data_IF_801424353123
#
_entry.id   IF_801424353123
#
_cell.length_a   1.000
_cell.length_b   1.000
_cell.length_c   1.000
_cell.angle_alpha   90.00
_cell.angle_beta   90.00
_cell.angle_gamma   90.00
#
_symmetry.space_group_name_H-M   'P 1'
#
loop_
_entity.id
_entity.type
_entity.pdbx_description
1 polymer ?
#
# COMPACT_ATOMS: atom_id res chain seq x y z
N UNK A 1 -48.59 -2.84 -70.59
CA UNK A 1 -47.22 -2.06 -70.53
C UNK A 1 -48.29 -0.99 -69.60
N UNK A 2 -47.52 -1.14 -67.87
CA UNK A 2 -47.64 -0.29 -67.17
C UNK A 2 -46.65 -0.67 -65.65
N UNK A 3 -45.41 0.13 -65.57
CA UNK A 3 -44.65 -0.51 -64.41
C UNK A 3 -45.12 -0.38 -63.01
N UNK A 4 -44.36 -1.63 -62.55
CA UNK A 4 -44.08 -1.65 -61.30
C UNK A 4 -42.96 -0.86 -60.37
N UNK A 5 -43.42 0.02 -59.60
CA UNK A 5 -42.56 0.98 -59.05
C UNK A 5 -42.15 -0.04 -57.58
N UNK A 6 -40.61 -0.55 -57.32
CA UNK A 6 -40.77 -1.27 -56.39
C UNK A 6 -39.66 0.02 -55.42
N UNK A 7 -40.18 0.27 -54.12
CA UNK A 7 -39.84 1.13 -53.48
C UNK A 7 -39.10 0.54 -51.96
N UNK A 8 -38.04 0.85 -52.50
CA UNK A 8 -36.48 0.46 -51.50
C UNK A 8 -36.80 0.89 -50.24
N UNK A 9 -36.57 0.54 -48.87
CA UNK A 9 -36.71 1.23 -47.74
C UNK A 9 -35.21 1.38 -47.34
N UNK A 10 -34.99 2.02 -46.76
CA UNK A 10 -33.33 2.79 -46.98
C UNK A 10 -33.31 2.97 -45.23
N UNK A 11 -33.07 1.56 -44.68
CA UNK A 11 -32.81 1.42 -43.14
C UNK A 11 -32.10 2.28 -42.52
N UNK A 12 -31.68 3.63 -42.19
CA UNK A 12 -30.71 4.01 -41.54
C UNK A 12 -30.04 3.74 -40.16
N UNK A 13 -29.35 2.71 -39.97
CA UNK A 13 -28.65 2.64 -38.42
C UNK A 13 -28.11 4.06 -37.82
N UNK A 14 -28.48 4.89 -37.28
CA UNK A 14 -27.79 5.89 -36.21
C UNK A 14 -27.27 5.16 -35.38
N UNK A 15 -25.37 4.79 -35.79
CA UNK A 15 -24.95 4.06 -34.44
C UNK A 15 -24.71 5.61 -33.37
N UNK A 16 -25.08 6.06 -32.63
CA UNK A 16 -25.05 7.27 -31.37
C UNK A 16 -23.91 7.02 -30.90
N UNK A 17 -22.61 7.05 -31.36
CA UNK A 17 -21.27 7.38 -30.16
C UNK A 17 -21.82 8.18 -29.28
N UNK A 18 -21.79 7.65 -27.81
CA UNK A 18 -21.66 8.74 -26.61
C UNK A 18 -20.37 8.75 -26.40
N UNK A 19 -19.61 9.57 -27.04
CA UNK A 19 -18.38 10.07 -26.37
C UNK A 19 -18.91 10.22 -25.02
N UNK A 20 -18.78 9.25 -24.01
CA UNK A 20 -18.64 9.67 -23.39
C UNK A 20 -17.30 10.63 -22.74
N UNK A 21 -17.43 11.95 -22.52
CA UNK A 21 -16.04 12.98 -22.28
C UNK A 21 -15.61 12.45 -20.47
N UNK A 22 -14.30 12.04 -20.56
CA UNK A 22 -14.13 11.14 -19.34
C UNK A 22 -14.02 12.46 -18.29
N UNK A 23 -14.38 12.82 -17.03
CA UNK A 23 -14.48 13.60 -16.66
C UNK A 23 -13.18 14.03 -16.25
N UNK A 24 -12.90 15.23 -16.19
CA UNK A 24 -11.20 16.14 -16.27
C UNK A 24 -11.86 16.51 -14.75
N UNK A 25 -10.67 16.74 -13.69
CA UNK A 25 -10.60 17.27 -12.64
C UNK A 25 -9.69 18.77 -12.34
N UNK A 26 -10.03 19.08 -11.24
CA UNK A 26 -9.06 20.28 -11.09
C UNK A 26 -7.91 20.26 -9.88
N UNK A 27 -7.81 19.14 -9.59
CA UNK A 27 -6.84 18.67 -8.58
C UNK A 27 -7.25 19.13 -7.11
N UNK A 28 -8.37 19.02 -7.09
CA UNK A 28 -9.12 19.61 -5.35
C UNK A 28 -9.30 18.24 -4.84
N UNK A 29 -9.54 18.59 -3.57
CA UNK A 29 -9.80 17.43 -2.65
C UNK A 29 -11.07 16.88 -3.20
N UNK A 30 -12.15 17.35 -4.18
CA UNK A 30 -13.61 16.85 -4.71
C UNK A 30 -13.08 16.10 -6.35
N UNK A 31 -11.57 16.24 -6.39
CA UNK A 31 -10.99 15.72 -7.93
C UNK A 31 -11.20 13.80 -7.83
N UNK A 32 -12.56 13.27 -8.44
CA UNK A 32 -12.55 11.86 -8.62
C UNK A 32 -11.29 11.31 -9.20
N UNK A 33 -10.42 11.76 -10.11
CA UNK A 33 -9.41 11.47 -11.05
C UNK A 33 -8.41 10.85 -9.74
N UNK A 34 -8.39 11.70 -8.68
CA UNK A 34 -6.97 11.58 -7.51
C UNK A 34 -6.97 9.83 -7.37
N UNK A 35 -6.27 8.76 -7.44
CA UNK A 35 -6.32 8.00 -6.70
C UNK A 35 -5.59 7.76 -5.51
N UNK A 36 -5.95 7.55 -4.06
CA UNK A 36 -5.59 7.20 -2.67
C UNK A 36 -5.13 5.90 -2.29
N UNK A 37 -3.85 5.71 -1.98
CA UNK A 37 -3.63 3.88 -1.87
C UNK A 37 -2.91 4.05 -0.57
N UNK A 38 -3.62 3.44 0.31
CA UNK A 38 -3.44 2.92 1.82
C UNK A 38 -4.88 3.47 2.64
N UNK A 39 -4.64 3.54 3.88
CA UNK A 39 -5.98 4.20 4.22
C UNK A 39 -5.56 5.42 4.82
N UNK A 40 -6.41 6.13 3.86
CA UNK A 40 -6.68 7.90 3.78
C UNK A 40 -7.85 7.89 4.63
N UNK A 41 -7.99 8.89 5.47
CA UNK A 41 -9.03 9.70 6.09
C UNK A 41 -9.47 10.87 5.21
N UNK A 42 -10.85 10.73 4.70
CA UNK A 42 -11.68 11.66 3.97
C UNK A 42 -12.63 12.55 4.49
N UNK A 43 -12.58 12.45 5.70
CA UNK A 43 -14.05 12.72 6.68
C UNK A 43 -13.66 14.09 6.48
N UNK A 44 -12.34 15.13 6.75
CA UNK A 44 -12.56 15.99 6.73
C UNK A 44 -12.36 16.63 5.19
N UNK A 45 -13.27 17.89 4.66
CA UNK A 45 -13.40 17.89 3.48
C UNK A 45 -12.29 18.88 2.91
N UNK A 46 -11.62 19.27 4.06
CA UNK A 46 -10.23 20.59 3.66
C UNK A 46 -9.04 19.94 3.78
N UNK A 47 -8.71 18.84 4.03
CA UNK A 47 -7.45 18.33 4.36
C UNK A 47 -7.67 16.32 4.15
N UNK A 48 -7.00 15.66 3.75
CA UNK A 48 -7.20 14.40 3.58
C UNK A 48 -5.89 13.64 4.17
N UNK A 49 -5.98 12.89 5.25
CA UNK A 49 -4.71 12.34 6.23
C UNK A 49 -4.42 10.83 5.61
N UNK A 50 -3.03 10.46 5.16
CA UNK A 50 -2.62 9.08 5.01
C UNK A 50 -2.75 8.23 5.80
N UNK A 51 -1.94 9.05 7.17
CA UNK A 51 -1.75 8.23 8.30
C UNK A 51 -1.01 6.86 8.29
N UNK A 52 -0.65 5.92 7.32
CA UNK A 52 0.70 4.91 7.49
C UNK A 52 2.24 5.47 6.52
N UNK A 53 3.00 5.19 6.93
CA UNK A 53 4.51 4.83 6.22
C UNK A 53 4.01 4.52 4.84
N UNK A 54 4.53 4.78 3.93
CA UNK A 54 4.27 4.39 2.38
C UNK A 54 2.71 4.49 2.04
N UNK A 55 1.81 4.63 2.81
CA UNK A 55 0.56 5.54 1.89
C UNK A 55 0.86 6.54 0.63
N UNK A 56 0.34 6.53 -0.66
CA UNK A 56 0.81 7.51 -1.32
C UNK A 56 -0.81 7.87 -2.27
N UNK A 57 -0.67 8.67 -2.77
CA UNK A 57 -1.54 8.87 -4.16
C UNK A 57 -1.03 9.31 -5.19
N UNK A 58 -1.84 8.86 -6.24
CA UNK A 58 -1.54 9.10 -8.23
C UNK A 58 -2.57 9.94 -8.53
N UNK A 59 -1.83 10.49 -9.58
CA UNK A 59 -2.42 10.90 -11.03
C UNK A 59 -2.37 11.50 -12.18
N UNK A 60 -2.65 11.04 -13.38
CA UNK A 60 -2.43 12.01 -14.71
C UNK A 60 -2.84 13.24 -14.77
N UNK A 61 -1.86 14.27 -14.71
CA UNK A 61 -2.59 15.19 -15.31
C UNK A 61 -1.95 16.06 -16.14
N UNK A 62 -2.17 16.87 -16.92
CA UNK A 62 -1.85 17.84 -18.28
C UNK A 62 -0.80 19.20 -17.57
N UNK A 63 -0.54 19.52 -17.89
CA UNK A 63 0.59 20.86 -18.22
C UNK A 63 1.75 20.43 -17.85
N UNK A 64 3.07 21.70 -17.51
CA UNK A 64 4.20 21.66 -17.01
C UNK A 64 4.65 21.71 -16.19
N UNK A 65 3.82 22.21 -15.00
CA UNK A 65 4.07 21.63 -13.94
C UNK A 65 2.84 21.37 -13.12
N UNK A 66 3.62 21.20 -11.77
CA UNK A 66 2.62 20.53 -10.74
C UNK A 66 2.77 20.96 -9.64
N UNK A 67 2.54 21.52 -8.30
CA UNK A 67 2.17 21.63 -7.47
C UNK A 67 1.72 21.25 -6.13
N UNK A 68 1.49 20.81 -5.61
CA UNK A 68 1.01 20.27 -4.13
C UNK A 68 0.71 21.02 -2.69
N UNK A 69 -0.51 20.93 -2.52
CA UNK A 69 -0.60 21.74 -1.08
C UNK A 69 -0.97 20.57 0.27
N UNK A 70 0.01 21.27 0.78
CA UNK A 70 0.61 20.97 2.14
C UNK A 70 -0.18 21.19 4.06
N UNK A 71 -1.04 20.54 4.31
CA UNK A 71 -1.40 21.09 6.34
C UNK A 71 -0.31 21.34 6.45
N UNK A 72 0.55 20.34 7.00
CA UNK A 72 1.80 20.36 7.55
C UNK A 72 2.83 19.81 6.76
N UNK A 73 4.43 20.36 7.75
CA UNK A 73 5.66 19.55 7.08
C UNK A 73 5.20 17.81 7.23
N UNK A 74 6.28 17.65 6.53
CA UNK A 74 6.56 15.93 5.70
C UNK A 74 7.23 15.81 5.51
N UNK A 75 8.06 14.57 5.26
CA UNK A 75 9.03 13.93 4.22
C UNK A 75 8.12 12.94 3.21
N UNK A 76 8.68 13.14 2.01
CA UNK A 76 7.98 12.50 0.64
C UNK A 76 8.49 12.58 -0.40
N UNK A 77 8.41 10.86 -0.97
CA UNK A 77 9.03 10.91 -2.38
C UNK A 77 8.08 11.11 -3.66
N UNK A 78 8.32 12.10 -4.78
CA UNK A 78 7.76 12.36 -5.72
C UNK A 78 8.29 11.24 -6.84
N UNK A 79 7.22 10.92 -7.82
CA UNK A 79 8.04 10.34 -8.96
C UNK A 79 6.71 11.18 -10.12
N UNK A 80 7.52 11.50 -10.96
CA UNK A 80 7.01 12.15 -12.48
C UNK A 80 7.17 11.15 -13.36
N UNK A 81 6.00 10.61 -14.55
CA UNK A 81 6.24 9.83 -15.29
C UNK A 81 7.46 8.90 -15.41
N UNK A 82 6.91 8.17 -13.75
CA UNK A 82 7.55 7.02 -13.78
C UNK A 82 9.56 7.07 -13.86
N UNK A 83 10.29 8.25 -13.86
CA UNK A 83 11.21 8.83 -13.29
C UNK A 83 11.50 8.48 -11.70
N UNK A 84 12.63 8.41 -11.66
CA UNK A 84 13.70 7.96 -10.32
C UNK A 84 12.46 9.12 -8.99
N UNK A 85 12.20 8.39 -8.00
CA UNK A 85 11.46 8.97 -6.86
C UNK A 85 12.83 10.40 -6.21
N UNK A 86 12.19 11.00 -6.20
CA UNK A 86 12.99 12.53 -5.87
C UNK A 86 12.22 12.49 -4.10
N UNK A 87 13.38 12.96 -3.54
CA UNK A 87 13.02 13.12 -1.18
C UNK A 87 12.41 14.27 -1.52
N UNK A 88 11.45 15.13 -1.38
CA UNK A 88 11.24 16.48 -0.10
C UNK A 88 11.47 16.42 1.04
N UNK A 89 12.01 16.31 1.98
CA UNK A 89 12.54 16.92 3.06
C UNK A 89 11.18 17.76 3.71
N UNK A 90 10.76 17.62 4.65
CA UNK A 90 9.81 18.67 5.65
C UNK A 90 9.22 19.64 4.71
N UNK A 91 8.74 18.90 3.88
CA UNK A 91 7.82 19.65 2.49
C UNK A 91 7.09 19.83 3.25
N UNK A 92 6.45 21.86 3.73
CA UNK A 92 4.87 22.14 3.81
C UNK A 92 4.41 23.08 2.75
N UNK A 93 3.35 23.55 3.24
CA UNK A 93 2.58 24.80 2.63
C UNK A 93 2.33 23.97 0.91
N UNK A 94 2.57 25.35 -0.06
CA UNK A 94 2.72 24.85 -1.38
C UNK A 94 4.03 24.69 -1.95
N UNK A 95 4.01 23.44 -2.53
CA UNK A 95 5.73 22.88 -2.99
C UNK A 95 5.47 22.61 -4.22
N UNK A 96 6.33 22.96 -4.97
CA UNK A 96 6.40 22.83 -6.50
C UNK A 96 7.12 21.66 -6.46
N UNK A 97 6.78 20.61 -6.95
CA UNK A 97 6.90 19.13 -7.80
C UNK A 97 7.68 18.85 -9.06
N UNK A 98 8.04 19.90 -9.70
CA UNK A 98 8.44 20.16 -10.78
C UNK A 98 9.72 20.86 -10.97
N UNK A 99 11.47 20.38 -11.32
CA UNK A 99 11.97 21.33 -10.73
C UNK A 99 12.48 21.57 -11.81
N UNK A 100 11.95 21.65 -13.18
CA UNK A 100 11.79 22.58 -14.24
C UNK A 100 10.33 21.42 -15.31
N UNK A 101 9.90 22.66 -16.29
CA UNK A 101 8.98 22.21 -16.92
C UNK A 101 9.16 20.76 -17.69
N UNK A 102 8.20 19.96 -17.79
CA UNK A 102 7.44 18.80 -18.08
C UNK A 102 7.70 18.93 -19.96
N UNK A 103 8.18 17.71 -20.43
CA UNK A 103 7.95 17.93 -22.07
C UNK A 103 6.35 17.06 -22.23
N UNK A 104 5.85 17.47 -22.77
CA UNK A 104 4.47 16.51 -23.23
C UNK A 104 3.29 17.34 -22.54
N UNK A 105 2.06 16.58 -23.26
CA UNK A 105 0.76 17.41 -22.56
C UNK A 105 0.30 16.56 -21.25
N UNK A 106 0.82 15.13 -21.22
CA UNK A 106 0.42 14.08 -20.01
C UNK A 106 1.47 13.48 -19.28
N UNK A 107 1.51 13.58 -18.16
CA UNK A 107 2.09 13.30 -16.74
C UNK A 107 1.88 12.43 -15.88
N UNK A 108 2.22 11.26 -15.79
CA UNK A 108 1.91 10.71 -14.19
C UNK A 108 2.84 11.55 -13.03
N UNK A 109 1.82 11.49 -11.99
CA UNK A 109 2.51 12.34 -10.52
C UNK A 109 2.34 10.87 -9.64
N UNK A 110 3.24 10.56 -9.14
CA UNK A 110 3.10 9.74 -7.18
C UNK A 110 3.35 10.37 -6.61
N UNK A 111 3.08 10.77 -5.23
CA UNK A 111 3.85 11.10 -4.16
C UNK A 111 3.17 10.45 -3.17
N UNK A 112 4.43 9.94 -2.22
CA UNK A 112 4.45 9.17 -1.24
C UNK A 112 5.06 9.13 -0.36
N UNK A 113 4.33 8.84 1.11
CA UNK A 113 4.81 9.27 2.38
C UNK A 113 6.16 8.33 2.57
N UNK A 114 7.63 8.80 3.25
CA UNK A 114 8.22 8.14 3.00
C UNK A 114 8.91 7.20 4.23
N UNK A 115 8.65 7.84 5.90
CA UNK A 115 8.37 6.43 6.34
C UNK A 115 7.17 6.44 7.51
N UNK A 116 7.24 5.28 8.61
CA UNK A 116 6.48 5.81 9.85
C UNK A 116 6.55 7.03 10.79
N UNK A 117 5.34 7.83 11.17
CA UNK A 117 5.40 8.76 11.10
C UNK A 117 4.96 10.08 10.28
N UNK A 118 5.79 9.69 8.90
CA UNK A 118 4.80 10.45 8.02
C UNK A 118 3.65 10.83 7.35
N UNK A 119 3.01 11.25 8.02
CA UNK A 119 1.74 11.94 7.26
C UNK A 119 1.34 12.67 6.56
N UNK A 120 0.67 12.06 4.96
CA UNK A 120 0.46 13.48 3.95
C UNK A 120 -0.82 14.01 4.93
N UNK A 121 -0.90 15.29 5.48
CA UNK A 121 -2.35 16.16 5.30
C UNK A 121 -2.50 16.88 3.96
N UNK A 122 -2.80 16.29 2.99
CA UNK A 122 -3.31 16.57 1.56
C UNK A 122 -3.62 17.70 1.21
N UNK A 123 -3.53 18.72 1.08
CA UNK A 123 -5.06 19.98 0.55
C UNK A 123 -4.91 19.88 -0.84
N UNK A 124 -4.63 19.10 -1.63
CA UNK A 124 -5.08 19.51 -3.42
C UNK A 124 -3.89 19.44 -4.14
N UNK A 125 -4.31 19.65 -5.02
CA UNK A 125 -2.90 19.69 -6.24
C UNK A 125 -3.16 21.27 -7.67
N UNK A 126 -2.46 21.69 -7.04
CA UNK A 126 -2.00 22.92 -7.76
C UNK A 126 -1.39 22.92 -9.45
N UNK A 127 -2.80 23.26 -10.30
CA UNK A 127 -1.81 22.33 -11.98
C UNK A 127 -1.95 24.01 -12.51
N UNK A 128 -1.04 24.06 -13.58
CA UNK A 128 -1.08 25.08 -14.76
C UNK A 128 -2.70 25.66 -15.13
N UNK A 129 -2.75 27.27 -15.38
CA UNK A 129 -3.35 27.34 -15.88
C UNK A 129 -4.24 26.34 -17.34
N UNK A 130 -5.47 25.95 -16.81
CA UNK A 130 -6.16 24.99 -17.59
C UNK A 130 -5.83 23.48 -17.76
N UNK A 131 -5.08 23.42 -16.70
CA UNK A 131 -4.12 22.45 -16.69
C UNK A 131 -5.58 21.18 -15.95
N UNK A 132 -5.47 19.79 -16.09
CA UNK A 132 -6.71 18.82 -15.66
C UNK A 132 -6.12 17.49 -15.28
N UNK A 133 -6.80 16.63 -14.23
CA UNK A 133 -6.08 15.66 -13.84
C UNK A 133 -7.17 15.02 -15.32
N UNK A 134 -6.75 13.51 -15.16
CA UNK A 134 -7.36 12.91 -16.39
C UNK A 134 -7.49 11.67 -15.25
N UNK A 135 -8.94 10.85 -15.86
CA UNK A 135 -8.89 9.39 -15.07
C UNK A 135 -7.87 7.92 -15.68
N UNK A 136 -7.12 7.73 -14.49
CA UNK A 136 -6.21 6.27 -14.69
C UNK A 136 -6.43 5.56 -14.18
N UNK A 137 -6.90 4.26 -15.32
CA UNK A 137 -7.39 2.80 -14.76
C UNK A 137 -6.48 2.42 -13.39
N UNK A 138 -7.73 1.82 -12.46
CA UNK A 138 -7.27 0.98 -11.10
C UNK A 138 -6.24 0.18 -11.23
N UNK A 139 -5.45 -0.46 -10.51
CA UNK A 139 -4.65 -1.93 -10.74
C UNK A 139 -5.23 -2.63 -9.48
N UNK A 140 -5.19 -4.14 -8.75
CA UNK A 140 -5.25 -4.45 -8.13
C UNK A 140 -4.34 -4.02 -6.76
N UNK A 141 -4.81 -4.25 -5.65
CA UNK A 141 -4.33 -4.00 -4.37
C UNK A 141 -3.45 -5.25 -3.71
N UNK A 142 -2.09 -4.81 -3.27
CA UNK A 142 -1.70 -6.01 -2.08
C UNK A 142 -0.83 -5.25 -1.06
N UNK A 143 -1.98 -5.71 0.09
CA UNK A 143 -1.61 -5.37 1.42
C UNK A 143 -0.42 -5.77 2.20
N UNK A 144 0.42 -5.30 2.64
CA UNK A 144 1.47 -5.73 3.32
C UNK A 144 1.31 -5.70 4.92
N UNK A 145 1.27 -6.51 5.96
CA UNK A 145 1.00 -6.01 6.97
C UNK A 145 2.45 -6.47 8.24
N UNK A 146 3.14 -6.00 8.59
CA UNK A 146 4.17 -6.17 9.58
C UNK A 146 4.44 -5.17 10.49
N UNK A 147 6.19 -5.17 10.56
CA UNK A 147 6.90 -4.30 11.73
C UNK A 147 8.19 -3.47 10.62
N UNK A 148 9.02 -3.12 11.49
CA UNK A 148 10.21 -2.16 10.74
C UNK A 148 10.68 -2.88 9.56
N UNK A 149 10.75 -4.52 9.31
CA UNK A 149 11.41 -4.76 8.31
C UNK A 149 9.95 -4.41 6.54
N UNK A 150 8.82 -4.71 7.06
CA UNK A 150 8.14 -4.46 6.06
C UNK A 150 7.78 -2.23 5.94
N UNK A 151 7.66 -1.77 6.91
CA UNK A 151 8.26 0.04 6.82
C UNK A 151 9.36 -0.08 5.87
N UNK A 152 11.08 -0.82 6.24
CA UNK A 152 11.82 -0.92 5.63
C UNK A 152 13.13 0.13 6.52
N UNK A 153 13.19 0.07 7.39
CA UNK A 153 14.15 0.10 8.62
C UNK A 153 15.39 -0.56 8.42
N UNK A 154 16.47 0.87 8.12
CA UNK A 154 17.11 1.23 8.13
C UNK A 154 17.79 0.86 6.49
N UNK A 155 16.95 1.01 5.73
CA UNK A 155 16.65 1.22 4.08
C UNK A 155 17.22 2.25 3.75
N UNK A 156 17.93 2.54 2.44
CA UNK A 156 18.00 4.12 1.80
C UNK A 156 17.36 4.79 2.00
N UNK A 157 15.89 4.41 1.48
CA UNK A 157 14.25 5.01 0.78
C UNK A 157 13.59 4.39 2.34
N UNK A 158 13.69 3.81 3.16
CA UNK A 158 12.75 3.61 4.18
C UNK A 158 11.70 2.54 2.91
N UNK A 159 10.15 3.13 3.44
CA UNK A 159 9.12 2.01 2.80
C UNK A 159 9.36 2.00 1.58
N UNK A 160 10.25 2.99 1.12
CA UNK A 160 10.40 2.68 -1.34
C UNK A 160 11.62 1.82 -1.41
N UNK A 161 12.34 1.56 -0.58
CA UNK A 161 13.60 0.80 -0.41
C UNK A 161 13.03 -0.49 -0.12
N UNK A 162 11.63 -0.74 0.62
CA UNK A 162 11.32 -2.32 1.35
C UNK A 162 10.55 -3.22 1.09
N UNK A 163 11.15 -4.23 1.03
CA UNK A 163 10.59 -5.59 0.41
C UNK A 163 8.81 -5.20 -0.23
N UNK A 164 8.04 -4.91 0.25
CA UNK A 164 7.01 -4.76 0.37
C UNK A 164 6.77 -3.71 -0.94
N UNK A 165 7.50 -2.36 -0.96
CA UNK A 165 7.01 -1.92 -2.23
C UNK A 165 7.76 -2.20 -3.70
N UNK A 166 9.08 -2.64 -3.27
CA UNK A 166 10.01 -3.24 -4.27
C UNK A 166 8.79 -4.42 -5.16
N UNK A 167 8.31 -4.99 -3.95
CA UNK A 167 7.52 -6.02 -4.53
C UNK A 167 6.44 -5.72 -5.88
N UNK A 168 5.55 -4.60 -5.22
CA UNK A 168 4.24 -4.36 -5.72
C UNK A 168 4.44 -3.33 -7.25
N UNK A 169 5.37 -2.45 -6.76
CA UNK A 169 6.21 -2.05 -8.44
C UNK A 169 6.90 -2.93 -8.87
N UNK A 170 7.46 -3.78 -8.63
CA UNK A 170 7.70 -4.96 -9.71
C UNK A 170 6.34 -6.17 -10.71
N UNK A 171 5.43 -5.81 -9.85
CA UNK A 171 4.09 -6.38 -10.33
C UNK A 171 3.46 -5.68 -11.24
N UNK A 172 3.52 -4.25 -11.29
CA UNK A 172 2.67 -3.67 -11.64
C UNK A 172 1.63 -3.31 -11.07
N UNK A 173 1.28 -3.29 -9.81
CA UNK A 173 -0.07 -3.18 -9.11
C UNK A 173 -0.04 -2.31 -8.20
N UNK A 174 -0.99 -1.69 -7.38
CA UNK A 174 -1.09 -0.99 -6.16
C UNK A 174 -0.81 -1.45 -5.04
N UNK A 175 0.04 -0.97 -3.87
CA UNK A 175 0.04 -1.82 -2.55
C UNK A 175 0.34 -0.71 -1.68
N UNK A 176 0.78 -1.19 -0.37
CA UNK A 176 0.37 -0.50 0.97
C UNK A 176 0.91 -1.27 1.95
N UNK A 177 1.16 -0.48 3.53
CA UNK A 177 1.77 -0.85 3.91
C UNK A 177 1.00 -0.75 5.42
N UNK A 178 0.71 -1.80 6.01
CA UNK A 178 0.40 -1.24 7.27
C UNK A 178 0.85 -2.25 8.62
N UNK A 179 2.09 -0.89 8.87
CA UNK A 179 3.14 -2.18 9.29
C UNK A 179 3.81 -0.43 10.27
N UNK A 180 4.34 -1.09 11.52
CA UNK A 180 5.23 -0.36 12.54
C UNK A 180 6.46 -0.74 12.88
N UNK A 181 7.48 -0.05 12.88
CA UNK A 181 8.52 -0.28 13.50
C UNK A 181 8.20 -0.94 15.13
N UNK A 182 8.94 -1.94 15.39
CA UNK A 182 9.30 -2.16 17.06
C UNK A 182 8.07 -3.21 17.02
N UNK A 183 6.81 -2.94 16.77
CA UNK A 183 5.27 -3.65 16.70
C UNK A 183 5.06 -5.26 16.85
N UNK A 184 4.95 -5.94 17.96
CA UNK A 184 4.33 -7.26 17.88
C UNK A 184 3.13 -7.51 16.98
N UNK A 185 3.22 -8.72 16.76
CA UNK A 185 1.54 -9.66 16.79
C UNK A 185 1.04 -9.18 18.18
N UNK A 186 1.28 -9.84 19.12
CA UNK A 186 0.52 -9.79 20.12
C UNK A 186 0.11 -8.57 20.87
N UNK A 187 -0.66 -8.29 21.41
CA UNK A 187 -0.98 -7.49 22.22
C UNK A 187 -0.52 -7.20 23.71
N UNK A 188 0.02 -6.44 24.17
CA UNK A 188 0.13 -5.93 25.57
C UNK A 188 1.73 -6.52 25.83
N UNK A 189 2.23 -6.90 25.00
CA UNK A 189 3.93 -7.59 24.45
C UNK A 189 4.39 -5.37 23.59
N UNK A 190 4.66 -4.84 24.51
CA UNK A 190 5.94 -3.82 23.48
C UNK A 190 6.98 -3.49 24.48
N UNK A 191 7.74 -2.61 24.23
CA UNK A 191 9.44 -2.02 24.21
C UNK A 191 9.03 -1.10 25.31
N UNK A 192 9.66 -1.03 26.46
CA UNK A 192 9.82 -0.18 27.80
C UNK A 192 10.45 1.35 27.30
N UNK A 193 9.31 1.83 25.96
CA UNK A 193 9.96 3.09 25.29
C UNK A 193 8.80 4.26 25.18
N UNK A 194 9.29 5.06 25.40
CA UNK A 194 7.43 6.32 24.96
C UNK A 194 7.46 6.30 22.99
N UNK A 195 8.61 5.63 22.17
CA UNK A 195 8.10 5.32 21.01
C UNK A 195 6.89 4.18 20.24
N UNK A 196 7.25 3.30 21.30
CA UNK A 196 6.71 1.84 21.21
C UNK A 196 5.47 1.90 21.29
N UNK A 197 4.80 0.57 20.14
CA UNK A 197 3.78 0.79 19.67
C UNK A 197 3.20 0.51 21.33
N UNK A 198 1.41 1.44 21.35
CA UNK A 198 0.72 0.61 22.35
C UNK A 198 -0.04 -0.59 22.50
N UNK A 199 0.00 -0.75 21.59
CA UNK A 199 -1.01 -1.72 20.92
C UNK A 199 0.64 -2.60 19.71
N UNK A 200 -0.53 -4.23 19.99
CA UNK A 200 0.29 -4.90 18.50
C UNK A 200 -0.66 -4.89 17.42
N UNK A 201 -0.40 -5.77 16.60
CA UNK A 201 -0.72 -5.46 15.21
C UNK A 201 -2.17 -6.46 15.51
N UNK A 202 -2.19 -7.88 16.23
CA UNK A 202 -3.49 -8.01 16.49
C UNK A 202 -4.89 -7.29 16.76
N UNK A 203 -4.48 -6.01 17.00
CA UNK A 203 -5.62 -4.86 17.78
C UNK A 203 -5.35 -4.09 16.95
N UNK A 204 -4.13 -3.33 16.45
CA UNK A 204 -3.53 -1.90 15.48
C UNK A 204 -4.29 -2.08 14.35
N UNK A 205 -3.94 -3.29 13.60
CA UNK A 205 -4.17 -3.42 11.93
C UNK A 205 -5.51 -3.37 11.71
N UNK A 206 -6.36 -3.14 12.86
CA UNK A 206 -7.61 -2.95 12.76
C UNK A 206 -8.30 -1.27 13.14
N UNK A 207 -7.35 -0.68 13.03
CA UNK A 207 -7.11 0.87 13.40
C UNK A 207 -7.35 1.48 11.89
N UNK A 208 -7.40 2.88 12.04
CA UNK A 208 -7.48 3.97 10.73
C UNK A 208 -6.34 4.34 11.06
N UNK A 209 -5.25 5.01 12.21
CA UNK A 209 -4.21 5.54 12.05
C UNK A 209 -2.98 4.62 12.65
N UNK A 210 -1.83 5.24 12.34
CA UNK A 210 -0.59 5.02 13.45
C UNK A 210 -0.77 4.61 14.69
N UNK A 211 -0.13 3.60 15.54
CA UNK A 211 0.16 3.54 16.98
C UNK A 211 0.08 5.13 17.62
N UNK A 212 -0.09 4.74 18.61
CA UNK A 212 0.03 6.04 19.69
C UNK A 212 -0.63 7.35 19.48
N UNK A 213 -1.49 7.48 18.41
CA UNK A 213 -2.77 8.03 18.93
C UNK A 213 -3.43 7.70 18.95
N UNK A 214 -4.36 9.00 20.25
CA UNK A 214 -5.30 8.59 21.19
C UNK A 214 -7.04 8.54 20.91
N UNK A 215 -7.39 9.25 19.98
CA UNK A 215 -8.41 8.89 19.89
C UNK A 215 -8.12 8.01 17.85
N UNK A 216 -8.25 6.64 18.22
CA UNK A 216 -7.93 5.75 16.88
C UNK A 216 -9.18 4.99 16.18
N UNK A 217 -9.79 5.42 15.98
CA UNK A 217 -11.36 5.04 15.54
C UNK A 217 -11.01 3.46 14.39
N UNK A 218 -11.70 2.55 14.24
CA UNK A 218 -11.84 1.28 13.16
C UNK A 218 -11.67 2.01 11.60
N UNK A 219 -10.84 0.81 11.43
CA UNK A 219 -10.82 1.28 9.32
C UNK A 219 -11.77 0.97 9.32
N UNK A 220 -12.39 1.71 8.10
CA UNK A 220 -13.34 1.33 7.35
C UNK A 220 -12.84 0.22 6.32
N UNK A 221 -13.30 -1.22 6.57
CA UNK A 221 -12.72 -2.01 5.40
C UNK A 221 -13.49 -2.20 4.12
N UNK A 222 -14.58 -1.10 3.63
CA UNK A 222 -15.16 -1.47 2.61
C UNK A 222 -14.46 -0.24 1.69
N UNK A 223 -13.75 0.44 2.23
CA UNK A 223 -12.74 1.76 1.46
C UNK A 223 -11.84 1.03 0.37
N UNK A 224 -11.33 -0.07 0.41
CA UNK A 224 -10.82 -1.09 -0.90
C UNK A 224 -10.90 -2.49 -0.47
N UNK A 225 -10.61 -3.36 -1.40
CA UNK A 225 -10.41 -4.77 -0.98
C UNK A 225 -9.45 -5.26 -1.38
N UNK A 226 -7.73 -5.74 -1.06
CA UNK A 226 -6.90 -5.94 -1.15
C UNK A 226 -7.35 -7.44 -2.50
N UNK A 227 -6.58 -7.76 -3.63
CA UNK A 227 -6.36 -8.87 -4.25
C UNK A 227 -5.25 -9.88 -3.33
N UNK A 228 -5.14 -9.52 -2.39
CA UNK A 228 -4.02 -10.21 -1.88
C UNK A 228 -2.91 -9.58 -0.62
N UNK A 229 -3.07 -10.27 0.47
CA UNK A 229 -2.67 -9.75 1.80
C UNK A 229 -1.12 -10.43 2.23
N UNK A 230 -0.32 -9.70 2.21
CA UNK A 230 1.46 -10.71 3.19
C UNK A 230 1.54 -10.15 4.18
N UNK A 231 1.89 -10.82 5.14
CA UNK A 231 2.00 -11.20 6.55
C UNK A 231 3.19 -10.97 6.85
N UNK A 232 4.12 -10.06 7.63
CA UNK A 232 5.11 -10.49 8.56
C UNK A 232 5.63 -10.14 9.46
N UNK A 233 5.44 -11.32 10.69
CA UNK A 233 5.37 -10.69 12.18
C UNK A 233 5.85 -11.65 13.10
N UNK A 234 5.90 -11.77 13.86
CA UNK A 234 6.97 -12.11 14.44
C UNK A 234 8.28 -12.30 15.45
N UNK A 235 8.99 -11.11 15.11
CA UNK A 235 10.16 -10.45 15.18
C UNK A 235 10.41 -9.52 15.94
N UNK A 236 9.37 -8.62 16.82
CA UNK A 236 9.26 -8.21 18.07
C UNK A 236 8.73 -8.77 19.19
N UNK A 237 7.84 -9.52 18.60
CA UNK A 237 7.47 -10.90 19.83
C UNK A 237 8.26 -11.76 20.28
N UNK A 238 9.30 -11.98 19.32
CA UNK A 238 10.31 -12.88 19.90
C UNK A 238 11.87 -12.07 20.85
N UNK A 239 11.85 -11.28 20.90
CA UNK A 239 12.81 -9.66 20.93
C UNK A 239 11.93 -9.44 22.51
N UNK A 240 10.97 -9.87 22.20
CA UNK A 240 10.19 -9.81 23.99
C UNK A 240 9.85 -10.70 24.95
N UNK A 241 10.28 -11.92 24.25
CA UNK A 241 10.10 -12.97 24.27
C UNK A 241 8.11 -14.07 25.00
N UNK A 242 7.59 -13.32 23.51
CA UNK A 242 5.89 -13.42 23.39
C UNK A 242 6.05 -14.81 24.40
N UNK A 243 5.43 -15.98 25.24
CA UNK A 243 5.24 -17.23 25.14
C UNK A 243 4.95 -18.35 23.85
N UNK A 244 5.19 -19.04 23.37
CA UNK A 244 4.75 -19.27 21.69
C UNK A 244 3.36 -19.77 21.73
N UNK A 245 3.05 -20.43 22.34
CA UNK A 245 1.70 -20.85 22.80
C UNK A 245 0.41 -19.21 22.59
N UNK A 246 0.92 -18.32 23.96
CA UNK A 246 0.40 -17.10 23.62
C UNK A 246 0.41 -16.64 21.92
N UNK A 247 1.79 -17.05 21.21
CA UNK A 247 2.10 -15.96 20.19
C UNK A 247 1.04 -17.13 18.56
N UNK A 248 1.20 -18.33 19.18
CA UNK A 248 0.32 -19.04 17.70
C UNK A 248 -0.99 -18.80 18.01
N UNK A 249 -1.58 -18.91 19.60
CA UNK A 249 -3.01 -18.24 19.31
C UNK A 249 -3.15 -17.18 18.79
N UNK A 250 -2.34 -15.98 19.06
CA UNK A 250 -2.95 -14.82 18.94
C UNK A 250 -2.91 -14.80 17.48
N UNK A 251 -2.08 -15.53 16.54
CA UNK A 251 -1.83 -15.59 15.46
C UNK A 251 -2.99 -16.51 14.41
N UNK A 252 -3.32 -17.61 14.73
CA UNK A 252 -4.54 -18.16 14.93
C UNK A 252 -6.15 -17.11 14.73
N UNK A 253 -6.00 -16.43 15.77
CA UNK A 253 -7.13 -15.24 16.02
C UNK A 253 -7.24 -14.11 15.35
N UNK A 254 -5.78 -13.84 14.64
CA UNK A 254 -5.58 -12.42 13.82
C UNK A 254 -5.78 -13.11 12.44
N UNK A 255 -5.44 -14.28 12.05
CA UNK A 255 -5.88 -14.42 10.74
C UNK A 255 -6.91 -15.00 10.58
N UNK A 256 -8.12 -15.24 11.54
CA UNK A 256 -9.92 -15.51 11.31
C UNK A 256 -10.27 -13.72 11.14
N UNK A 257 -9.63 -13.13 12.13
CA UNK A 257 -10.33 -11.23 12.20
C UNK A 257 -9.56 -10.83 11.01
N UNK A 258 -8.39 -11.09 9.87
CA UNK A 258 -8.59 -10.38 8.53
C UNK A 258 -8.77 -10.96 7.63
N UNK A 259 -9.53 -12.60 7.63
CA UNK A 259 -10.57 -13.16 6.71
C UNK A 259 -11.47 -12.57 6.84
N UNK A 260 -12.27 -12.30 8.02
CA UNK A 260 -13.80 -12.02 8.34
C UNK A 260 -13.75 -10.56 7.59
N UNK A 261 -12.60 -9.21 7.17
CA UNK A 261 -12.66 -8.71 6.68
C UNK A 261 -12.24 -8.77 5.02
N UNK A 262 -11.86 -9.51 4.66
CA UNK A 262 -11.83 -10.29 3.53
C UNK A 262 -11.73 -11.09 3.00
N UNK A 263 -13.20 -11.84 2.61
CA UNK A 263 -13.46 -13.14 2.46
C UNK A 263 -13.39 -13.61 0.89
N UNK A 264 -12.39 -13.04 0.27
CA UNK A 264 -11.86 -13.36 -1.00
C UNK A 264 -10.44 -13.37 -1.30
N UNK A 265 -10.04 -12.60 -0.38
CA UNK A 265 -8.85 -12.21 -0.45
C UNK A 265 -7.28 -13.65 -0.57
N UNK A 266 -6.45 -13.27 -1.41
CA UNK A 266 -5.53 -14.62 -0.79
C UNK A 266 -5.15 -14.23 0.08
N UNK A 267 -4.00 -14.77 1.62
CA UNK A 267 -3.27 -14.60 2.31
C UNK A 267 -2.20 -14.78 2.37
N UNK A 268 -1.23 -14.19 2.28
CA UNK A 268 0.03 -15.12 2.03
C UNK A 268 1.08 -14.82 3.83
N UNK A 269 1.12 -15.59 4.44
CA UNK A 269 1.86 -15.82 5.71
C UNK A 269 3.14 -16.07 5.26
N UNK A 270 4.05 -14.88 5.79
CA UNK A 270 5.64 -15.34 5.51
C UNK A 270 6.51 -15.68 7.03
N UNK A 271 7.16 -16.81 6.69
CA UNK A 271 8.57 -17.28 7.78
C UNK A 271 8.87 -15.43 8.30
N UNK A 272 9.15 -15.96 9.00
CA UNK A 272 10.13 -13.94 9.75
C UNK A 272 11.70 -14.38 8.76
N UNK A 273 12.37 -13.36 7.78
CA UNK A 273 13.79 -13.49 7.87
C UNK A 273 14.73 -14.23 8.74
N UNK A 274 14.09 -13.78 9.92
CA UNK A 274 15.46 -14.31 11.09
C UNK A 274 15.01 -15.98 11.54
N UNK A 275 13.52 -16.18 11.05
CA UNK A 275 13.35 -17.95 11.46
C UNK A 275 12.49 -17.86 12.91
N UNK A 276 12.12 -16.83 13.35
CA UNK A 276 11.57 -16.85 13.99
C UNK A 276 9.80 -17.38 14.64
N UNK A 277 9.48 -17.99 15.80
CA UNK A 277 8.37 -18.54 15.81
C UNK A 277 7.41 -19.75 14.16
N UNK A 278 9.05 -20.03 13.82
CA UNK A 278 8.97 -20.88 12.58
C UNK A 278 7.51 -21.92 12.46
N UNK A 279 7.65 -22.68 13.50
CA UNK A 279 6.19 -23.92 13.81
C UNK A 279 4.94 -23.08 14.13
N UNK A 280 5.18 -21.92 15.34
CA UNK A 280 4.36 -21.78 15.71
C UNK A 280 3.04 -21.02 14.61
N UNK A 281 4.08 -20.32 13.61
CA UNK A 281 3.36 -19.00 12.29
C UNK A 281 2.71 -20.47 11.57
N UNK A 282 3.75 -21.36 11.06
CA UNK A 282 2.80 -22.42 10.00
C UNK A 282 1.87 -23.29 10.58
N UNK A 283 1.85 -23.83 12.17
CA UNK A 283 0.90 -24.06 12.55
C UNK A 283 -0.55 -23.51 12.45
N UNK A 284 -0.50 -21.97 12.45
CA UNK A 284 -1.17 -20.95 12.68
C UNK A 284 -2.46 -21.10 11.77
N UNK A 285 -1.60 -21.10 10.19
CA UNK A 285 -1.88 -21.14 8.92
C UNK A 285 -2.53 -22.84 8.68
N UNK A 286 -1.97 -23.66 9.52
CA UNK A 286 -2.41 -24.91 9.24
C UNK A 286 -3.65 -25.09 9.71
N UNK A 287 -4.07 -24.87 10.88
CA UNK A 287 -5.26 -24.70 11.73
C UNK A 287 -6.38 -24.35 10.76
N UNK A 288 -6.29 -23.42 9.80
CA UNK A 288 -7.15 -22.47 9.20
C UNK A 288 -7.36 -23.62 8.16
N UNK A 289 -6.25 -24.38 7.80
CA UNK A 289 -6.66 -24.86 6.18
C UNK A 289 -7.11 -26.04 6.51
N UNK A 290 -6.97 -27.23 7.19
CA UNK A 290 -7.36 -28.05 8.16
C UNK A 290 -8.88 -27.88 8.58
N UNK A 291 -9.36 -26.46 8.43
CA UNK A 291 -11.19 -26.17 8.65
C UNK A 291 -11.39 -26.14 7.52
N UNK A 292 -11.03 -26.00 6.29
CA UNK A 292 -11.11 -25.67 4.96
C UNK A 292 -11.07 -24.63 4.34
N UNK A 293 -9.91 -23.31 4.87
CA UNK A 293 -9.68 -22.44 3.98
C UNK A 293 -8.60 -23.18 2.77
N UNK A 294 -9.19 -21.92 1.73
CA UNK A 294 -8.27 -22.15 0.46
C UNK A 294 -7.48 -21.14 -0.03
N UNK A 295 -7.36 -20.44 0.53
CA UNK A 295 -6.74 -19.28 0.45
C UNK A 295 -6.20 -18.53 1.54
N UNK A 296 -5.11 -19.28 2.27
CA UNK A 296 -4.56 -18.99 2.92
C UNK A 296 -2.93 -19.72 2.92
N UNK A 297 -2.20 -19.14 2.86
CA UNK A 297 -0.69 -19.80 2.61
C UNK A 297 0.09 -19.42 3.14
N UNK A 298 1.38 -19.82 4.21
CA UNK A 298 2.28 -20.27 4.83
C UNK A 298 4.15 -20.43 3.99
N UNK A 299 4.57 -19.45 3.65
CA UNK A 299 5.68 -19.66 2.76
C UNK A 299 6.96 -19.16 3.34
N UNK A 300 7.57 -20.87 3.34
CA UNK A 300 8.82 -20.74 4.25
C UNK A 300 9.77 -19.44 3.84
N UNK A 301 10.34 -18.58 3.99
CA UNK A 301 11.66 -17.70 3.79
C UNK A 301 13.31 -18.55 3.91
N UNK A 302 13.31 -19.25 4.15
CA UNK A 302 14.42 -20.02 3.96
C UNK A 302 15.45 -19.71 3.40
N UNK A 303 16.87 -19.53 3.67
CA UNK A 303 18.02 -19.44 2.21
C UNK A 303 17.64 -17.99 1.69
N UNK A 304 16.46 -17.37 1.60
CA UNK A 304 16.41 -15.76 1.14
C UNK A 304 16.78 -15.24 1.06
N UNK A 305 17.38 -14.93 2.35
CA UNK A 305 18.35 -13.66 2.67
C UNK A 305 19.52 -14.28 3.43
N UNK A 306 20.94 -14.02 3.53
CA UNK A 306 22.04 -14.49 4.00
C UNK A 306 22.01 -13.52 5.54
N UNK A 307 22.07 -14.01 6.52
CA UNK A 307 22.20 -13.55 7.92
C UNK A 307 23.53 -12.58 8.16
N UNK A 308 24.54 -13.13 7.61
CA UNK A 308 25.93 -12.39 7.48
C UNK A 308 25.96 -11.25 6.81
N UNK A 309 25.03 -11.49 5.49
CA UNK A 309 25.54 -10.55 4.45
C UNK A 309 24.12 -9.67 4.80
N UNK A 310 22.93 -9.82 4.44
CA UNK A 310 22.00 -9.17 4.25
C UNK A 310 21.25 -8.73 5.49
N UNK A 311 21.71 -9.59 6.67
CA UNK A 311 20.83 -8.68 7.77
C UNK A 311 22.41 -8.22 8.90
N UNK A 312 22.92 -7.11 8.35
CA UNK A 312 23.79 -6.39 9.07
C UNK A 312 23.55 -5.92 10.85
N UNK A 313 22.61 -5.91 11.24
CA UNK A 313 22.31 -5.61 12.70
C UNK A 313 21.72 -7.33 13.50
N UNK A 314 21.49 -7.81 12.34
CA UNK A 314 21.48 -9.36 12.48
C UNK A 314 19.24 -9.57 12.66
N UNK A 315 18.93 -8.50 12.50
CA UNK A 315 17.38 -8.15 11.95
C UNK A 315 16.86 -7.96 10.66
N UNK A 316 17.64 -6.66 10.19
CA UNK A 316 16.88 -5.44 9.55
C UNK A 316 17.53 -6.42 8.63
N UNK A 317 16.98 -6.57 7.06
CA UNK A 317 17.64 -6.69 5.74
C UNK A 317 18.23 -5.38 5.16
N UNK A 318 19.10 -5.18 4.90
CA UNK A 318 19.60 -4.16 3.95
C UNK A 318 19.23 -3.45 2.73
N UNK A 319 19.57 -2.80 1.55
CA UNK A 319 18.30 -2.90 0.31
C UNK A 319 18.83 -4.05 -0.26
N UNK A 320 20.11 -4.54 -0.50
CA UNK A 320 20.03 -5.90 -1.53
C UNK A 320 19.54 -6.67 -0.60
N UNK A 321 19.38 -7.26 0.85
CA UNK A 321 18.53 -8.13 1.20
C UNK A 321 17.09 -8.11 1.32
N UNK A 322 17.08 -6.83 1.18
CA UNK A 322 14.79 -6.18 0.90
C UNK A 322 14.70 -6.50 -1.67
N UNK A 323 15.82 -6.16 -1.79
CA UNK A 323 15.78 -6.95 -3.38
C UNK A 323 15.71 -8.22 -3.52
N UNK A 324 16.39 -9.12 -2.65
CA UNK A 324 16.71 -10.86 -2.86
C UNK A 324 15.22 -10.84 -2.31
N UNK A 325 14.14 -10.59 -1.61
CA UNK A 325 12.76 -10.97 -0.82
C UNK A 325 12.19 -10.50 -1.99
N UNK A 326 12.33 -9.34 -2.33
CA UNK A 326 11.17 -8.56 -3.39
C UNK A 326 10.90 -9.80 -4.74
N UNK A 327 11.86 -9.87 -5.56
CA UNK A 327 12.44 -10.68 -6.35
C UNK A 327 11.67 -12.47 -6.02
N UNK A 328 11.76 -13.07 -5.06
CA UNK A 328 11.55 -14.27 -4.18
C UNK A 328 9.68 -13.92 -4.46
N UNK A 329 9.76 -12.86 -3.45
CA UNK A 329 8.09 -12.90 -3.47
C UNK A 329 7.20 -12.40 -5.05
N UNK A 330 7.97 -11.80 -5.67
CA UNK A 330 7.49 -11.46 -7.28
C UNK A 330 7.16 -13.17 -7.90
N UNK A 331 7.86 -13.83 -7.58
CA UNK A 331 7.83 -15.14 -8.55
C UNK A 331 6.49 -15.51 -7.86
N UNK A 332 6.44 -15.35 -6.73
CA UNK A 332 4.83 -15.94 -6.29
C UNK A 332 3.88 -15.49 -6.29
N UNK A 333 3.87 -14.77 -5.51
CA UNK A 333 2.64 -14.09 -5.95
C UNK A 333 1.91 -13.19 -7.13
N UNK A 334 3.04 -13.64 -8.65
CA UNK A 334 2.28 -13.29 -9.56
C UNK A 334 1.42 -14.71 -9.95
N UNK A 335 1.79 -15.66 -9.04
CA UNK A 335 0.67 -17.38 -9.35
C UNK A 335 -1.03 -16.96 -8.54
N UNK A 336 -1.00 -15.63 -8.05
CA UNK A 336 -2.22 -15.44 -7.09
C UNK A 336 -2.94 -14.57 -7.66
N UNK A 337 -2.31 -13.22 -8.41
CA UNK A 337 -2.84 -12.17 -9.06
C UNK A 337 -3.46 -12.73 -10.63
N UNK A 338 -2.95 -13.94 -11.54
CA UNK A 338 -3.78 -14.31 -13.07
C UNK A 338 -4.70 -14.68 -12.28
N UNK A 339 -5.13 -15.87 -10.97
CA UNK A 339 -6.50 -16.57 -10.70
C UNK A 339 -7.56 -15.41 -10.91
#
# INVERSE_FOLDING_TARGET
MKNSRSILWLVLFIVSFNTVIASVGDGSLKDTNIQYIGRWDKSNATVFHSYWGGAYFKVLFTGKTVQIKLASAVNIYVSIDGKEDVKYTEANGIVNLTLSDLEGENHTLRVAANYTGDEIQFQGLLLDKGGKTLKQPKKEIIEFIGNSITSGQTTTKNNLSSFAWLTGESLDVDHTQISQPGITLVDGYRYDANWAPKHGQSVQYFLLKQPNNEENPFWNFKTYTPKLIVINLGTNDHNLRVPNDVFQKTYVDFLANVRSKFPSCEIVVLQTFGGFYTEETETAVKQHIDKGETKMHYISTEGWVSKDVDLPDGTHPNDEGHVKIAKKLKIILREYLVK
#
